data_IF_331555636040
#
_entry.id   IF_331555636040
#
_cell.length_a   1.000
_cell.length_b   1.000
_cell.length_c   1.000
_cell.angle_alpha   90.00
_cell.angle_beta   90.00
_cell.angle_gamma   90.00
#
_symmetry.space_group_name_H-M   'P 1'
#
loop_
_entity.id
_entity.type
_entity.pdbx_description
1 polymer ?
#
# COMPACT_ATOMS: atom_id res chain seq x y z
N UNK A 1 -5.28 -26.97 -13.83
CA UNK A 1 -4.75 -26.80 -12.86
C UNK A 1 -3.76 -25.80 -12.98
N UNK A 2 -4.44 -24.23 -12.34
CA UNK A 2 -3.71 -23.24 -12.94
C UNK A 2 -2.86 -22.89 -11.60
N UNK A 3 -1.67 -22.91 -11.88
CA UNK A 3 -0.47 -22.72 -10.95
C UNK A 3 -0.96 -21.53 -10.46
N UNK A 4 -0.85 -21.38 -8.95
CA UNK A 4 -1.14 -20.21 -8.05
C UNK A 4 0.12 -20.12 -7.29
N UNK A 5 0.75 -19.15 -8.35
CA UNK A 5 2.38 -19.03 -7.88
C UNK A 5 1.82 -17.99 -6.70
N UNK A 6 2.00 -17.56 -5.72
CA UNK A 6 1.78 -16.62 -4.89
C UNK A 6 3.63 -15.72 -5.07
N UNK A 7 3.07 -14.67 -5.49
CA UNK A 7 3.82 -13.35 -5.81
C UNK A 7 4.95 -13.26 -4.28
N UNK A 8 6.16 -13.45 -4.81
CA UNK A 8 6.93 -13.38 -3.28
C UNK A 8 7.26 -11.74 -3.26
N UNK A 9 7.15 -11.73 -1.99
CA UNK A 9 7.52 -9.81 -1.72
C UNK A 9 9.17 -9.65 -1.85
N UNK A 10 9.38 -8.76 -2.52
CA UNK A 10 10.68 -8.18 -3.16
C UNK A 10 12.11 -8.35 -2.33
N UNK A 11 11.33 -6.76 -1.50
CA UNK A 11 12.14 -6.41 -0.36
C UNK A 11 12.58 -7.35 0.89
N UNK A 12 11.45 -8.12 0.76
CA UNK A 12 11.59 -9.04 2.55
C UNK A 12 11.04 -8.28 3.59
N UNK A 13 11.22 -8.17 4.69
CA UNK A 13 10.72 -7.91 6.51
C UNK A 13 12.20 -7.55 7.04
N UNK A 14 13.22 -7.26 6.40
CA UNK A 14 14.78 -6.99 7.16
C UNK A 14 14.57 -5.53 8.20
N UNK A 15 15.23 -5.56 8.63
CA UNK A 15 14.82 -4.50 9.81
C UNK A 15 15.28 -3.09 9.01
N UNK A 16 16.34 -3.44 7.68
CA UNK A 16 16.66 -2.01 6.96
C UNK A 16 15.20 -1.49 6.46
N UNK A 17 14.12 -2.50 5.98
CA UNK A 17 13.65 -2.28 4.88
C UNK A 17 12.53 -1.74 5.44
N UNK A 18 11.78 -2.23 6.88
CA UNK A 18 10.95 -1.99 7.98
C UNK A 18 11.64 -0.56 8.39
N UNK A 19 12.89 0.01 8.97
CA UNK A 19 12.84 1.43 8.96
C UNK A 19 12.65 2.48 8.35
N UNK A 20 12.59 1.98 6.75
CA UNK A 20 12.13 2.95 5.73
C UNK A 20 10.43 3.16 5.85
N UNK A 21 9.88 2.04 5.92
CA UNK A 21 8.69 2.44 5.87
C UNK A 21 8.12 2.53 7.62
N UNK A 22 9.02 2.59 8.88
CA UNK A 22 8.50 3.12 9.91
C UNK A 22 8.30 5.15 9.59
N UNK A 23 9.11 5.19 8.80
CA UNK A 23 9.08 7.04 8.18
C UNK A 23 7.76 7.23 7.56
N UNK A 24 7.16 6.11 7.34
CA UNK A 24 5.99 6.77 6.65
C UNK A 24 4.99 7.52 7.04
N UNK A 25 3.92 8.47 6.68
CA UNK A 25 2.94 8.75 7.30
C UNK A 25 1.84 8.76 6.36
N UNK A 26 0.52 9.05 6.57
CA UNK A 26 -0.05 9.50 5.92
C UNK A 26 -0.24 10.83 4.99
N UNK A 27 0.54 11.63 5.70
CA UNK A 27 0.80 12.95 4.39
C UNK A 27 1.35 13.08 3.41
N UNK A 28 2.51 11.94 3.76
CA UNK A 28 3.63 11.68 2.49
C UNK A 28 2.60 10.93 1.76
N UNK A 29 2.40 9.60 2.35
CA UNK A 29 1.92 8.26 1.11
C UNK A 29 0.12 8.27 1.18
N UNK A 30 -0.49 9.17 1.48
CA UNK A 30 -2.07 9.49 0.90
C UNK A 30 -2.48 10.70 1.06
N UNK A 31 -1.82 11.57 0.73
CA UNK A 31 -2.42 12.97 1.36
C UNK A 31 -3.95 12.79 0.15
N UNK A 32 -3.90 12.38 -1.27
CA UNK A 32 -4.95 12.58 -1.39
C UNK A 32 -6.26 11.69 -0.86
N UNK A 33 -5.56 11.16 0.16
CA UNK A 33 -6.97 10.38 0.56
C UNK A 33 -7.72 11.61 1.94
N UNK A 34 -6.65 12.24 2.52
CA UNK A 34 -7.30 12.68 3.73
C UNK A 34 -8.22 13.58 3.90
N UNK A 35 -8.20 14.50 2.93
CA UNK A 35 -9.85 15.52 2.85
C UNK A 35 -11.18 14.35 2.78
N UNK A 36 -11.20 13.25 2.58
CA UNK A 36 -12.11 12.01 2.22
C UNK A 36 -12.26 11.55 3.24
N UNK A 37 -11.63 11.66 4.18
CA UNK A 37 -11.94 10.64 5.69
C UNK A 37 -12.75 11.58 6.64
N UNK A 38 -13.54 10.70 7.38
CA UNK A 38 -14.55 11.45 8.13
C UNK A 38 -14.45 10.79 9.60
N UNK A 39 -14.50 11.37 11.03
CA UNK A 39 -14.96 10.35 12.03
C UNK A 39 -16.15 9.79 11.84
N UNK A 40 -15.91 8.39 12.39
CA UNK A 40 -17.05 7.19 11.95
C UNK A 40 -16.51 6.72 10.95
N UNK A 41 -16.38 6.87 9.93
CA UNK A 41 -16.14 5.87 8.80
C UNK A 41 -15.07 5.01 9.07
N UNK A 42 -15.96 3.38 8.19
CA UNK A 42 -15.07 2.53 8.78
C UNK A 42 -13.88 2.32 7.33
N UNK A 43 -12.40 2.18 7.83
CA UNK A 43 -11.65 2.04 6.95
C UNK A 43 -11.09 0.43 7.05
N UNK A 44 -10.57 -0.45 5.80
CA UNK A 44 -9.81 -1.56 5.40
C UNK A 44 -8.12 -0.78 5.31
N UNK A 45 -7.59 -0.94 5.58
CA UNK A 45 -5.86 -0.49 5.19
C UNK A 45 -5.17 -2.18 4.78
N UNK A 46 -4.97 -2.45 3.61
CA UNK A 46 -4.29 -3.49 2.97
C UNK A 46 -2.89 -3.34 3.05
N UNK A 47 -2.29 -4.12 3.08
CA UNK A 47 -0.78 -4.56 3.07
C UNK A 47 -0.23 -3.03 4.30
N UNK A 48 -0.81 -2.94 5.49
CA UNK A 48 -0.45 -2.36 6.44
C UNK A 48 0.77 -2.14 7.02
N UNK A 49 1.40 -3.18 6.75
CA UNK A 49 3.46 -3.06 7.18
C UNK A 49 3.52 -2.77 8.72
N UNK A 50 4.38 -1.69 9.04
CA UNK A 50 4.59 -1.50 10.31
C UNK A 50 3.60 -0.83 11.11
N UNK A 51 2.39 -0.38 10.28
CA UNK A 51 1.25 0.22 10.89
C UNK A 51 1.08 1.68 11.00
N UNK A 52 2.21 2.72 10.59
CA UNK A 52 2.59 4.07 10.32
C UNK A 52 1.46 4.18 10.33
N UNK A 53 1.23 4.39 8.47
CA UNK A 53 -0.03 5.16 7.65
C UNK A 53 -1.47 4.86 8.33
N UNK A 54 -1.04 3.59 9.17
CA UNK A 54 -2.66 3.00 9.54
C UNK A 54 -3.29 3.87 10.95
N UNK A 55 -2.00 4.16 11.63
CA UNK A 55 -2.28 4.61 12.87
C UNK A 55 -2.36 5.90 12.38
N UNK A 56 -2.21 6.54 11.16
CA UNK A 56 -2.78 7.61 11.08
C UNK A 56 -4.36 8.30 10.29
N UNK A 57 -4.51 7.49 9.77
CA UNK A 57 -5.49 7.06 9.51
C UNK A 57 -6.59 6.52 10.21
N UNK A 58 -5.96 5.85 11.32
CA UNK A 58 -7.19 5.42 12.88
C UNK A 58 -7.30 6.76 13.42
N UNK A 59 -6.81 7.48 13.75
CA UNK A 59 -6.53 8.96 14.03
C UNK A 59 -7.60 9.55 13.81
N UNK A 60 -7.54 10.09 12.29
CA UNK A 60 -8.65 10.64 11.41
C UNK A 60 -9.88 10.26 11.09
N UNK A 61 -10.21 9.05 11.69
CA UNK A 61 -11.46 8.58 11.15
C UNK A 61 -12.19 8.26 12.60
N UNK A 62 -11.52 8.09 13.82
CA UNK A 62 -11.91 7.91 15.30
C UNK A 62 -13.57 8.54 15.76
N UNK A 63 -14.44 7.85 16.20
CA UNK A 63 -13.98 6.65 16.38
C UNK A 63 -14.11 5.66 15.63
N UNK A 64 -14.46 5.65 14.20
CA UNK A 64 -14.50 4.67 12.94
C UNK A 64 -13.36 3.37 13.40
N UNK A 65 -14.11 2.31 13.16
CA UNK A 65 -13.13 1.08 12.94
C UNK A 65 -12.38 1.08 11.76
N UNK A 66 -11.09 0.64 12.22
CA UNK A 66 -10.33 0.15 11.11
C UNK A 66 -9.84 -1.04 11.21
N UNK A 67 -9.95 -2.01 9.98
CA UNK A 67 -9.33 -3.04 9.97
C UNK A 67 -8.42 -2.94 9.30
N UNK A 68 -7.14 -3.33 10.23
CA UNK A 68 -5.81 -3.33 8.95
C UNK A 68 -5.13 -5.13 8.85
N UNK A 69 -5.19 -4.95 7.30
CA UNK A 69 -4.90 -6.40 7.39
C UNK A 69 -3.19 -6.52 6.62
N UNK A 70 -2.30 -7.82 6.58
CA UNK A 70 -1.00 -7.93 5.75
C UNK A 70 -1.15 -8.88 5.38
N UNK A 71 -0.01 -9.38 4.46
CA UNK A 71 0.10 -11.18 4.36
C UNK A 71 1.05 -11.92 4.95
N UNK A 72 1.53 -11.49 6.21
CA UNK A 72 2.18 -11.64 6.75
C UNK A 72 2.35 -11.25 8.23
N UNK A 73 1.94 -12.45 9.00
CA UNK A 73 1.72 -12.15 10.22
C UNK A 73 2.63 -11.74 10.96
N UNK A 74 4.08 -11.76 11.11
CA UNK A 74 5.15 -11.12 12.03
C UNK A 74 5.21 -9.65 11.71
N UNK A 75 4.82 -9.30 10.91
CA UNK A 75 4.64 -7.46 10.47
C UNK A 75 3.31 -7.12 11.40
N UNK A 76 2.03 -7.75 11.21
CA UNK A 76 0.97 -7.30 12.05
C UNK A 76 1.72 -7.22 13.87
N UNK A 77 2.43 -8.20 14.27
CA UNK A 77 2.80 -7.78 15.58
C UNK A 77 3.80 -6.32 15.91
N UNK A 78 4.58 -5.94 14.45
CA UNK A 78 4.96 -4.51 15.25
C UNK A 78 4.01 -3.31 14.78
N UNK A 79 2.99 -3.70 13.90
CA UNK A 79 1.86 -2.54 13.69
C UNK A 79 0.99 -2.58 14.94
N UNK A 80 0.55 -3.51 15.69
CA UNK A 80 -0.08 -3.52 16.37
C UNK A 80 0.94 -2.95 18.07
N UNK A 81 2.07 -3.18 18.26
CA UNK A 81 2.99 -2.46 18.73
C UNK A 81 2.69 -1.07 18.66
N UNK A 82 3.11 -0.29 17.46
CA UNK A 82 3.01 1.15 16.71
C UNK A 82 1.46 1.33 17.44
N UNK A 83 -0.13 0.91 16.84
CA UNK A 83 -0.97 1.07 17.52
C UNK A 83 -1.05 1.58 18.67
N UNK A 84 -0.27 0.45 19.66
CA UNK A 84 -0.72 -0.03 21.18
C UNK A 84 0.24 1.61 21.50
N UNK A 85 1.26 1.77 21.46
CA UNK A 85 2.29 3.36 21.54
C UNK A 85 1.39 4.24 21.43
N UNK A 86 0.50 4.74 20.28
CA UNK A 86 -0.58 5.92 20.20
C UNK A 86 -1.50 6.00 20.45
N UNK A 87 -1.59 4.54 21.43
CA UNK A 87 -3.25 4.90 22.62
C UNK A 87 -4.41 4.53 21.63
N UNK A 88 -4.31 3.85 20.54
CA UNK A 88 -5.63 3.79 19.59
C UNK A 88 -6.26 2.75 19.88
N UNK A 89 -7.73 2.61 20.15
CA UNK A 89 -8.30 1.55 20.60
C UNK A 89 -9.17 1.14 19.24
N UNK A 90 -9.30 1.78 17.76
CA UNK A 90 -10.40 1.61 17.02
C UNK A 90 -9.84 0.39 15.76
N UNK A 91 -8.02 -0.23 15.88
CA UNK A 91 -7.91 -0.77 15.07
C UNK A 91 -7.74 -2.27 15.30
N UNK A 92 -8.03 -3.20 14.33
CA UNK A 92 -8.21 -4.59 14.22
C UNK A 92 -7.20 -5.21 13.19
N UNK A 93 -6.64 -6.12 13.69
CA UNK A 93 -5.84 -6.49 12.51
C UNK A 93 -6.21 -8.02 12.78
N UNK A 94 -5.93 -8.62 10.67
CA UNK A 94 -6.18 -10.07 10.31
C UNK A 94 -4.51 -10.08 9.39
N UNK A 95 -4.35 -10.93 9.20
CA UNK A 95 -4.06 -12.26 7.54
C UNK A 95 -4.60 -12.29 6.67
N UNK A 96 -4.51 -11.54 5.94
CA UNK A 96 -5.60 -11.57 4.45
C UNK A 96 -4.81 -11.54 3.05
N UNK A 97 -5.09 -12.43 1.88
CA UNK A 97 -4.86 -11.82 0.94
C UNK A 97 -5.63 -11.42 0.02
N UNK A 98 -5.12 -10.28 -0.37
CA UNK A 98 -6.13 -9.20 -0.97
C UNK A 98 -6.58 -9.42 -2.45
N UNK A 99 -5.99 -10.71 -3.19
CA UNK A 99 -6.77 -11.45 -4.04
C UNK A 99 -7.83 -12.41 -3.80
N UNK A 100 -7.91 -12.44 -2.52
CA UNK A 100 -8.91 -13.39 -1.84
C UNK A 100 -9.17 -13.01 -0.32
N UNK A 101 -10.02 -11.38 0.17
CA UNK A 101 -10.06 -10.93 0.68
C UNK A 101 -11.08 -11.68 2.06
N UNK A 102 -11.49 -12.77 1.80
CA UNK A 102 -12.89 -13.40 2.62
C UNK A 102 -13.98 -12.32 3.70
N UNK A 103 -13.73 -11.28 3.14
CA UNK A 103 -14.60 -10.01 3.81
C UNK A 103 -16.08 -10.09 3.03
N UNK A 104 -17.11 -9.48 4.06
CA UNK A 104 -18.39 -9.51 3.60
C UNK A 104 -18.50 -8.65 2.21
N UNK A 105 -19.14 -8.35 1.40
CA UNK A 105 -19.45 -7.05 0.38
C UNK A 105 -19.68 -5.71 1.01
N UNK A 106 -19.59 -4.63 0.45
CA UNK A 106 -20.63 -3.50 1.07
C UNK A 106 -19.41 -3.24 2.44
N UNK A 107 -18.88 -3.05 2.79
CA UNK A 107 -18.38 -3.64 4.52
C UNK A 107 -17.46 -2.21 5.05
N UNK A 108 -17.00 -1.06 3.97
CA UNK A 108 -16.28 -0.27 4.44
C UNK A 108 -16.48 1.02 3.62
N UNK A 109 -16.50 2.21 4.11
CA UNK A 109 -16.61 3.30 3.59
C UNK A 109 -15.25 3.49 2.76
N UNK A 110 -14.03 3.33 3.37
CA UNK A 110 -13.12 3.13 2.52
C UNK A 110 -11.94 2.05 2.46
N UNK A 111 -11.32 1.98 1.70
CA UNK A 111 -10.22 0.68 1.31
C UNK A 111 -9.11 1.56 0.60
N UNK A 112 -8.16 1.38 1.48
CA UNK A 112 -6.90 1.90 1.14
C UNK A 112 -6.21 0.97 0.65
N UNK A 113 -5.06 0.99 0.28
CA UNK A 113 -3.43 0.08 0.08
C UNK A 113 -2.75 1.05 -0.78
N UNK A 114 -1.00 0.55 -0.13
CA UNK A 114 -0.12 1.82 -0.35
C UNK A 114 1.10 1.20 -0.99
N UNK A 115 1.18 0.75 -1.86
CA UNK A 115 2.60 0.17 -2.55
C UNK A 115 2.04 -1.48 -2.13
N UNK A 116 1.01 -1.57 -2.76
CA UNK A 116 0.78 -3.32 -2.36
C UNK A 116 0.74 -3.70 -3.88
N UNK A 117 0.06 -3.37 -4.48
CA UNK A 117 -0.36 -3.85 -5.79
C UNK A 117 0.66 -3.72 -7.00
N UNK A 118 1.79 -3.65 -6.63
CA UNK A 118 3.20 -3.80 -7.08
C UNK A 118 3.87 -5.30 -7.11
N UNK A 119 3.61 -5.46 -6.08
CA UNK A 119 4.04 -7.31 -5.02
C UNK A 119 2.81 -8.40 -5.64
N UNK A 120 1.27 -8.44 -5.85
CA UNK A 120 0.34 -8.88 -6.36
C UNK A 120 1.08 -9.83 -7.67
N UNK A 121 0.35 -10.86 -7.61
CA UNK A 121 0.59 -11.33 -9.00
C UNK A 121 -0.66 -11.27 -9.76
N UNK A 122 -1.60 -10.87 -9.50
CA UNK A 122 -2.88 -10.13 -10.27
C UNK A 122 -3.67 -8.46 -9.45
N UNK A 123 -3.12 -7.79 -10.26
CA UNK A 123 -3.67 -6.80 -9.58
C UNK A 123 -4.54 -6.24 -9.82
N UNK A 124 -5.50 -6.81 -11.18
CA UNK A 124 -6.71 -6.33 -11.01
C UNK A 124 -7.74 -7.36 -10.04
N UNK A 125 -7.34 -8.39 -10.36
CA UNK A 125 -8.19 -9.47 -9.26
C UNK A 125 -8.40 -8.32 -7.62
N UNK A 126 -7.01 -8.20 -7.29
CA UNK A 126 -7.21 -7.31 -5.78
C UNK A 126 -8.00 -6.16 -5.63
N UNK A 127 -8.11 -5.27 -6.92
CA UNK A 127 -8.83 -4.31 -7.16
C UNK A 127 -9.95 -4.71 -7.24
N UNK A 128 -10.76 -5.72 -7.50
CA UNK A 128 -11.85 -6.47 -7.98
C UNK A 128 -12.69 -6.89 -6.54
N UNK A 129 -11.58 -7.41 -5.70
CA UNK A 129 -11.70 -7.07 -4.34
C UNK A 129 -11.70 -6.27 -3.43
N UNK A 130 -11.10 -5.00 -4.04
CA UNK A 130 -11.10 -3.98 -2.83
C UNK A 130 -12.66 -3.53 -3.14
N UNK A 131 -13.21 -3.51 -4.52
CA UNK A 131 -14.49 -2.87 -4.74
C UNK A 131 -15.52 -3.58 -4.52
N UNK A 132 -14.79 -4.93 -4.67
CA UNK A 132 -16.22 -5.56 -4.13
C UNK A 132 -16.62 -5.30 -2.29
N UNK A 133 -15.50 -5.28 -1.48
CA UNK A 133 -15.84 -5.12 0.03
C UNK A 133 -15.74 -3.43 0.28
N UNK A 134 -15.80 -2.87 -0.89
CA UNK A 134 -15.77 -0.97 -0.45
C UNK A 134 -17.74 -1.18 -0.66
N UNK A 135 -18.24 -0.17 -0.09
CA UNK A 135 -19.70 -0.06 0.15
C UNK A 135 -20.05 0.89 -1.24
N UNK A 136 -21.18 0.96 -1.75
CA UNK A 136 -21.56 1.87 -2.63
C UNK A 136 -21.27 3.22 -2.45
N UNK A 137 -20.33 4.33 -3.06
CA UNK A 137 -20.07 5.46 -2.71
C UNK A 137 -19.38 5.75 -2.04
N UNK A 138 -18.43 4.75 -1.52
CA UNK A 138 -17.19 4.87 -0.74
C UNK A 138 -16.08 4.79 -1.37
N UNK A 139 -15.02 4.92 -0.86
CA UNK A 139 -13.83 5.39 -1.76
C UNK A 139 -12.57 3.97 -1.70
N UNK A 140 -12.35 3.65 -3.15
CA UNK A 140 -10.91 2.87 -2.73
C UNK A 140 -9.81 3.49 -3.15
N UNK A 141 -8.31 3.56 -2.56
CA UNK A 141 -7.90 4.31 -2.73
C UNK A 141 -5.88 4.08 -2.61
N UNK A 142 -5.90 3.91 -3.90
CA UNK A 142 -4.32 3.20 -4.23
C UNK A 142 -2.99 4.34 -4.51
N UNK A 143 -1.96 3.82 -4.07
CA UNK A 143 -0.84 4.14 -4.57
C UNK A 143 0.67 3.38 -4.36
N UNK A 144 0.52 3.79 -5.69
CA UNK A 144 2.03 2.52 -5.88
C UNK A 144 3.17 3.10 -6.25
N UNK A 145 4.56 2.35 -6.32
CA UNK A 145 5.62 3.08 -6.90
C UNK A 145 5.87 3.22 -8.77
N UNK A 146 6.26 4.17 -9.08
CA UNK A 146 6.86 3.91 -10.57
C UNK A 146 8.22 3.62 -10.43
N UNK A 147 8.76 2.31 -10.49
CA UNK A 147 10.27 2.78 -10.70
C UNK A 147 11.24 2.97 -12.11
N UNK A 148 10.62 2.75 -13.13
CA UNK A 148 10.84 3.58 -14.18
C UNK A 148 10.78 5.02 -14.67
N UNK A 149 10.01 5.66 -13.23
CA UNK A 149 10.27 6.76 -13.39
C UNK A 149 11.28 7.44 -12.24
N UNK A 150 12.09 6.63 -12.15
CA UNK A 150 12.62 7.24 -10.65
C UNK A 150 13.87 8.10 -11.49
N UNK A 151 14.18 9.13 -11.12
CA UNK A 151 15.40 9.83 -11.67
C UNK A 151 16.60 10.27 -10.57
N UNK A 152 17.61 10.84 -10.68
CA UNK A 152 19.00 11.67 -10.18
C UNK A 152 19.44 12.23 -10.77
N UNK A 153 20.32 13.14 -9.85
CA UNK A 153 21.54 14.38 -10.66
C UNK A 153 22.19 14.10 -9.19
N UNK A 154 23.62 14.05 -9.68
CA UNK A 154 24.22 13.47 -11.16
C UNK A 154 23.85 12.45 -11.21
N UNK A 155 23.96 11.87 -12.54
CA UNK A 155 23.51 10.23 -13.18
C UNK A 155 24.97 9.37 -12.75
N UNK A 156 24.21 8.38 -12.00
CA UNK A 156 25.41 7.60 -11.12
C UNK A 156 25.05 6.01 -11.82
N UNK A 157 26.30 5.43 -12.45
CA UNK A 157 25.96 4.03 -12.98
C UNK A 157 26.07 3.14 -12.08
N UNK A 158 26.14 3.05 -10.36
CA UNK A 158 25.45 2.46 -9.89
C UNK A 158 24.11 2.35 -9.31
N UNK A 159 23.52 2.91 -9.57
CA UNK A 159 21.95 3.53 -9.44
C UNK A 159 21.53 3.32 -10.76
N UNK A 160 21.57 3.24 -11.57
CA UNK A 160 21.17 2.98 -13.10
C UNK A 160 21.09 1.05 -12.80
N UNK A 161 22.44 0.99 -12.71
CA UNK A 161 22.57 -0.68 -12.00
C UNK A 161 21.63 -1.18 -11.10
N UNK A 162 21.43 -0.35 -10.75
CA UNK A 162 20.95 -1.21 -8.85
C UNK A 162 19.19 -0.86 -9.51
N UNK A 163 18.98 -0.15 -10.37
CA UNK A 163 17.47 0.04 -10.73
C UNK A 163 17.15 -0.64 -11.52
N UNK A 164 18.16 -1.49 -12.19
CA UNK A 164 17.63 -2.72 -13.48
C UNK A 164 18.23 -3.53 -12.97
N UNK A 165 18.66 -3.97 -11.61
CA UNK A 165 18.57 -5.38 -10.66
C UNK A 165 17.28 -4.70 -10.34
N UNK A 166 16.78 -4.21 -9.18
CA UNK A 166 15.46 -4.45 -8.80
C UNK A 166 14.34 -4.59 -9.82
N UNK A 167 14.16 -3.99 -10.88
CA UNK A 167 13.44 -4.47 -11.45
C UNK A 167 12.92 -6.22 -12.04
N UNK A 168 14.07 -6.54 -12.40
CA UNK A 168 14.43 -7.64 -12.33
C UNK A 168 13.82 -8.82 -11.52
N UNK A 169 14.92 -8.67 -10.40
CA UNK A 169 14.30 -9.26 -9.47
C UNK A 169 12.68 -9.23 -8.71
N UNK A 170 12.33 -8.01 -9.34
CA UNK A 170 10.65 -7.83 -8.34
C UNK A 170 9.58 -8.65 -9.96
N UNK A 171 10.10 -8.54 -11.39
CA UNK A 171 9.69 -9.14 -12.26
C UNK A 171 9.34 -10.81 -12.08
N UNK A 172 10.46 -10.94 -11.85
CA UNK A 172 10.99 -12.38 -11.72
C UNK A 172 9.92 -13.25 -10.25
N UNK A 173 10.25 -12.03 -9.34
CA UNK A 173 8.95 -13.16 -7.98
C UNK A 173 7.87 -12.97 -8.25
N UNK A 174 7.01 -12.11 -9.68
CA UNK A 174 5.71 -11.94 -9.76
C UNK A 174 5.39 -11.06 -10.10
N UNK A 175 6.17 -9.60 -9.18
CA UNK A 175 5.47 -8.34 -9.23
C UNK A 175 5.21 -7.27 -10.21
N UNK A 176 5.05 -6.69 -10.49
CA UNK A 176 5.96 -5.03 -11.40
C UNK A 176 5.81 -4.07 -10.80
N UNK A 177 7.30 -3.61 -10.73
CA UNK A 177 7.71 -2.22 -10.34
C UNK A 177 6.87 -0.59 -10.63
N UNK A 178 6.35 -1.11 -11.82
CA UNK A 178 5.98 0.16 -12.62
C UNK A 178 4.70 0.00 -12.64
N UNK A 179 3.96 -0.54 -11.02
CA UNK A 179 2.29 -0.05 -11.18
C UNK A 179 2.49 0.74 -11.01
N UNK A 180 2.79 1.78 -10.76
CA UNK A 180 1.98 3.50 -10.37
C UNK A 180 1.78 3.77 -11.71
N UNK A 181 2.32 3.55 -12.62
CA UNK A 181 2.11 4.04 -14.08
C UNK A 181 0.48 3.10 -14.92
N UNK A 182 0.50 2.20 -14.03
CA UNK A 182 -0.56 0.85 -14.56
C UNK A 182 -2.13 1.32 -14.30
N UNK A 183 -1.60 1.38 -12.27
CA UNK A 183 -3.06 1.59 -11.58
C UNK A 183 -3.99 2.21 -12.59
N UNK A 184 -4.33 3.08 -13.54
CA UNK A 184 -5.11 3.89 -13.82
C UNK A 184 -6.04 2.56 -14.96
N UNK A 185 -5.48 1.79 -15.93
CA UNK A 185 -5.29 0.98 -16.33
C UNK A 185 -6.30 -0.33 -16.27
N UNK A 186 -5.68 -0.51 -14.51
CA UNK A 186 -5.64 -1.98 -13.61
C UNK A 186 -7.26 -1.46 -13.36
N UNK A 187 -7.64 -0.52 -12.80
CA UNK A 187 -8.60 -0.12 -11.65
C UNK A 187 -10.01 0.09 -13.23
N UNK A 188 -9.77 0.59 -14.60
CA UNK A 188 -10.85 0.57 -15.39
C UNK A 188 -11.05 -1.12 -15.93
N UNK A 189 -9.86 -1.64 -15.89
CA UNK A 189 -10.22 -3.38 -15.95
C UNK A 189 -10.95 -4.19 -14.44
N UNK A 190 -10.95 -3.61 -13.40
CA UNK A 190 -11.46 -3.67 -12.30
C UNK A 190 -12.87 -3.19 -12.43
N UNK A 191 -13.18 -2.61 -13.57
CA UNK A 191 -14.55 -2.36 -13.09
C UNK A 191 -15.24 -0.88 -12.53
N UNK A 192 -13.61 0.29 -12.52
CA UNK A 192 -14.57 1.40 -11.91
C UNK A 192 -14.29 2.04 -12.74
N UNK A 193 -15.61 3.12 -12.59
CA UNK A 193 -16.47 3.94 -13.44
C UNK A 193 -15.87 5.31 -13.75
N UNK A 194 -15.82 5.58 -11.77
CA UNK A 194 -15.03 6.84 -11.63
C UNK A 194 -14.00 7.14 -11.03
N UNK A 195 -13.01 7.69 -11.99
CA UNK A 195 -11.43 7.59 -11.28
C UNK A 195 -10.89 8.77 -11.01
N UNK A 196 -10.33 9.71 -10.29
CA UNK A 196 -9.21 10.22 -10.59
C UNK A 196 -7.88 9.86 -10.32
N UNK A 197 -7.07 10.00 -11.03
CA UNK A 197 -5.64 9.95 -11.14
C UNK A 197 -5.08 11.51 -10.72
N UNK A 198 -3.82 10.66 -9.89
CA UNK A 198 -3.22 12.02 -9.42
C UNK A 198 -1.63 11.43 -9.23
N UNK A 199 -0.51 12.07 -9.03
CA UNK A 199 0.95 11.85 -8.54
C UNK A 199 1.14 12.43 -7.94
N UNK A 200 2.42 11.92 -7.31
CA UNK A 200 3.45 12.38 -5.69
C UNK A 200 4.48 12.28 -6.10
N UNK A 201 5.38 13.01 -5.88
CA UNK A 201 6.90 12.36 -5.54
C UNK A 201 7.37 12.74 -4.40
N UNK A 202 8.60 11.59 -3.75
CA UNK A 202 9.36 11.94 -3.46
C UNK A 202 10.40 12.32 -3.54
N UNK A 203 11.33 13.01 -2.62
CA UNK A 203 12.59 14.16 -3.46
C UNK A 203 13.34 13.64 -2.03
N UNK A 204 14.80 13.42 -2.56
CA UNK A 204 15.69 12.70 -1.49
C UNK A 204 16.83 13.61 -1.76
N UNK A 205 16.73 14.98 -1.27
CA UNK A 205 17.28 16.06 -1.88
C UNK A 205 18.26 16.58 -0.47
N UNK A 206 18.12 15.99 0.71
CA UNK A 206 18.47 16.33 1.78
C UNK A 206 19.10 14.80 2.66
N UNK A 207 20.17 14.91 3.55
CA UNK A 207 20.77 13.64 3.91
C UNK A 207 19.87 13.01 4.95
N UNK A 208 19.20 13.65 5.73
CA UNK A 208 18.09 12.85 6.63
C UNK A 208 17.18 12.17 5.02
N UNK A 209 16.71 13.18 4.09
CA UNK A 209 15.79 12.17 3.16
C UNK A 209 16.79 11.11 2.54
N UNK A 210 17.62 10.95 2.63
CA UNK A 210 18.15 9.72 1.22
C UNK A 210 18.58 8.61 2.42
N UNK A 211 18.45 9.07 4.05
CA UNK A 211 18.65 7.69 4.98
C UNK A 211 16.98 6.44 4.74
N UNK A 212 16.25 7.61 4.13
CA UNK A 212 15.21 7.11 3.36
C UNK A 212 15.02 5.42 2.49
N UNK A 213 15.95 5.76 1.88
CA UNK A 213 16.53 4.91 0.78
C UNK A 213 17.65 4.04 1.04
#
# INVERSE_FOLDING_TARGET
>A
MTDERSAIYTHGHHESVLRGHRRRTAEDSAAYLLPHLKPGSSVLDIGCGPGTITGDLAAQVAPGPVLAIDQFADVLNVAHAEIQRRNLSNVTFATADVQSLGLRDDSFDIVHAHQVLQHVADPVRALVEMKRVCRPGGIVAIRDADYAGFIWFPRLPALDLWLELYERAARANGGEPDAGRRLLSWAQEAGFDEITPTGSLWCYATPETREWW
#
